data_IF_627624403807
#
_entry.id   IF_627624403807
#
_cell.length_a   1.000
_cell.length_b   1.000
_cell.length_c   1.000
_cell.angle_alpha   90.00
_cell.angle_beta   90.00
_cell.angle_gamma   90.00
#
_symmetry.space_group_name_H-M   'P 1'
#
loop_
_entity.id
_entity.type
_entity.pdbx_description
1 polymer ?
#
# COMPACT_ATOMS: atom_id res chain seq x y z
N UNK A 1 7.65 -14.26 9.80
CA UNK A 1 7.30 -14.67 8.09
C UNK A 1 6.07 -13.42 7.70
N UNK A 2 5.97 -13.51 6.70
CA UNK A 2 7.29 -12.53 5.51
C UNK A 2 6.73 -11.87 4.30
N UNK A 3 5.91 -10.88 4.74
CA UNK A 3 5.69 -9.46 3.98
C UNK A 3 5.77 -9.89 2.40
N UNK A 4 6.83 -10.73 2.16
CA UNK A 4 6.57 -11.05 0.57
C UNK A 4 5.18 -12.00 -0.15
N UNK A 5 4.97 -12.88 1.25
CA UNK A 5 3.52 -13.82 1.26
C UNK A 5 2.51 -12.47 0.67
N UNK A 6 1.89 -11.41 1.40
CA UNK A 6 1.51 -10.49 1.04
C UNK A 6 1.17 -9.77 -0.28
N UNK A 7 2.54 -9.68 -1.16
CA UNK A 7 3.10 -8.92 -2.11
C UNK A 7 2.67 -10.15 -3.09
N UNK A 8 2.70 -11.58 -3.25
CA UNK A 8 2.90 -12.41 -3.95
C UNK A 8 0.86 -12.93 -4.09
N UNK A 9 0.08 -12.89 -2.85
CA UNK A 9 -1.26 -12.85 -2.85
C UNK A 9 -1.97 -11.93 -3.72
N UNK A 10 -1.76 -10.92 -3.44
CA UNK A 10 -1.97 -9.24 -4.14
C UNK A 10 -1.53 -9.63 -5.64
N UNK A 11 -0.43 -9.78 -6.25
CA UNK A 11 -0.02 -10.48 -7.81
C UNK A 11 -0.95 -11.26 -7.91
N UNK A 12 -1.23 -12.31 -7.24
CA UNK A 12 -2.26 -13.44 -8.01
C UNK A 12 -3.70 -12.98 -8.61
N UNK A 13 -3.99 -12.14 -7.84
CA UNK A 13 -4.94 -11.34 -8.21
C UNK A 13 -5.10 -10.73 -9.62
N UNK A 14 -3.60 -10.26 -10.56
CA UNK A 14 -3.79 -9.98 -11.22
C UNK A 14 -3.92 -10.70 -12.59
N UNK A 15 -3.79 -12.14 -11.97
CA UNK A 15 -3.83 -13.60 -13.14
C UNK A 15 -5.29 -14.56 -12.62
N UNK A 16 -6.10 -14.30 -11.75
CA UNK A 16 -6.88 -14.71 -11.02
C UNK A 16 -8.14 -14.10 -11.00
N UNK A 17 -9.21 -13.60 -12.16
CA UNK A 17 -9.90 -12.80 -12.16
C UNK A 17 -11.33 -13.08 -11.12
N UNK A 18 -11.55 -14.46 -10.38
CA UNK A 18 -11.97 -14.90 -9.20
C UNK A 18 -11.65 -14.11 -8.20
N UNK A 19 -10.39 -14.38 -7.92
CA UNK A 19 -10.06 -13.73 -6.69
C UNK A 19 -9.86 -11.54 -6.37
N UNK A 20 -9.25 -11.59 -8.16
CA UNK A 20 -10.31 -10.01 -8.15
C UNK A 20 -11.24 -9.63 -8.15
N UNK A 21 -12.61 -10.36 -8.31
CA UNK A 21 -13.58 -9.94 -7.77
C UNK A 21 -13.99 -9.72 -6.35
N UNK A 22 -13.69 -10.88 -5.43
CA UNK A 22 -13.33 -11.13 -4.29
C UNK A 22 -13.09 -9.54 -3.48
N UNK A 23 -12.33 -9.07 -4.16
CA UNK A 23 -10.99 -8.34 -3.46
C UNK A 23 -11.68 -6.91 -3.95
N UNK A 24 -12.56 -7.00 -5.16
CA UNK A 24 -13.19 -5.75 -5.41
C UNK A 24 -14.58 -5.14 -4.38
N UNK A 25 -14.83 -6.31 -3.61
CA UNK A 25 -16.45 -6.18 -2.70
C UNK A 25 -15.31 -6.05 -1.16
N UNK A 26 -16.66 -4.98 -0.30
CA UNK A 26 -16.09 -4.38 0.66
C UNK A 26 -16.19 -5.80 1.66
N UNK A 27 -14.86 -5.84 2.20
CA UNK A 27 -14.92 -7.38 3.33
C UNK A 27 -13.80 -7.07 4.59
N UNK A 28 -14.13 -7.83 5.39
CA UNK A 28 -14.08 -7.96 6.65
C UNK A 28 -12.00 -8.30 6.79
N UNK A 29 -11.13 -7.64 7.26
CA UNK A 29 -9.65 -8.37 7.38
C UNK A 29 -9.72 -10.09 7.65
N UNK A 30 -10.30 -10.40 8.58
CA UNK A 30 -10.82 -11.83 8.93
C UNK A 30 -11.47 -12.37 7.45
N UNK A 31 -12.17 -11.72 6.89
CA UNK A 31 -12.24 -13.03 5.30
C UNK A 31 -11.37 -12.45 4.45
N UNK A 32 -10.41 -11.71 4.68
CA UNK A 32 -9.31 -11.46 3.87
C UNK A 32 -8.23 -12.57 3.66
N UNK A 33 -8.08 -12.52 5.23
CA UNK A 33 -7.35 -13.89 5.52
C UNK A 33 -7.62 -14.85 5.29
N UNK A 34 -8.86 -15.13 5.41
CA UNK A 34 -9.26 -16.81 5.27
C UNK A 34 -9.40 -17.05 3.93
N UNK A 35 -9.88 -16.20 2.95
CA UNK A 35 -9.50 -16.35 1.36
C UNK A 35 -7.66 -16.50 1.30
N UNK A 36 -7.07 -15.73 1.77
CA UNK A 36 -5.58 -15.83 1.83
C UNK A 36 -5.49 -17.37 2.07
N UNK A 37 -5.77 -17.97 2.85
CA UNK A 37 -5.43 -19.16 3.36
C UNK A 37 -5.69 -20.39 2.50
N UNK A 38 -7.48 -19.83 2.09
CA UNK A 38 -8.01 -20.78 0.92
C UNK A 38 -6.79 -21.22 0.27
N UNK A 39 -6.19 -19.74 -0.26
CA UNK A 39 -5.32 -19.97 -1.84
C UNK A 39 -3.84 -20.49 -1.50
N UNK A 40 -3.88 -20.94 -0.11
CA UNK A 40 -2.54 -21.41 0.63
C UNK A 40 -1.32 -20.79 0.59
N UNK A 41 -1.66 -19.05 1.42
CA UNK A 41 -1.29 -18.58 1.50
C UNK A 41 -0.96 -18.05 2.94
N UNK A 42 -0.16 -17.97 4.43
CA UNK A 42 -0.27 -18.05 5.46
C UNK A 42 -0.03 -16.24 5.80
N UNK A 43 -1.26 -15.69 5.85
CA UNK A 43 -0.71 -14.22 6.26
C UNK A 43 -1.33 -14.03 7.58
N UNK A 44 -0.91 -12.82 8.07
CA UNK A 44 -1.11 -12.75 9.42
C UNK A 44 -2.16 -10.79 9.17
N UNK A 45 -2.34 -10.60 10.50
CA UNK A 45 -3.17 -9.16 10.39
C UNK A 45 -1.98 -8.20 10.39
N UNK A 46 -0.67 -8.78 10.56
CA UNK A 46 0.88 -8.05 11.08
C UNK A 46 1.06 -7.82 9.60
N UNK A 47 1.05 -8.80 9.02
CA UNK A 47 1.24 -8.36 7.18
C UNK A 47 0.98 -7.48 6.37
N UNK A 48 -0.63 -7.41 6.70
CA UNK A 48 -1.47 -6.38 6.05
C UNK A 48 -1.32 -5.29 7.00
N UNK A 49 -0.82 -4.72 8.28
CA UNK A 49 -0.87 -3.96 9.15
C UNK A 49 0.82 -2.70 8.44
N UNK A 50 1.73 -3.71 8.43
CA UNK A 50 2.93 -3.74 7.82
C UNK A 50 2.83 -3.17 6.33
N UNK A 51 2.06 -3.59 5.25
CA UNK A 51 1.55 -3.26 4.36
C UNK A 51 0.49 -2.00 3.53
N UNK A 52 -0.05 -1.41 4.85
CA UNK A 52 -0.59 -0.34 4.83
C UNK A 52 0.23 0.90 5.28
N UNK A 53 0.93 0.31 6.44
CA UNK A 53 2.43 1.80 7.12
C UNK A 53 3.00 1.65 5.86
N UNK A 54 3.64 1.14 5.28
CA UNK A 54 4.45 1.00 3.83
C UNK A 54 3.85 2.07 3.28
N UNK A 55 2.81 1.50 2.55
CA UNK A 55 2.04 2.24 1.75
C UNK A 55 1.74 4.10 2.10
N UNK A 56 1.23 3.85 3.33
CA UNK A 56 1.18 5.81 3.86
C UNK A 56 2.54 6.15 3.91
N UNK A 57 3.93 5.63 4.49
CA UNK A 57 4.92 5.98 4.50
C UNK A 57 5.24 6.49 2.95
N UNK A 58 5.48 5.64 2.15
CA UNK A 58 5.47 5.96 0.46
C UNK A 58 4.45 6.96 0.16
N UNK A 59 2.89 7.60 -0.04
CA UNK A 59 2.87 8.42 0.24
C UNK A 59 3.46 10.08 0.93
N UNK A 60 3.56 9.58 1.96
CA UNK A 60 4.23 11.14 2.90
C UNK A 60 5.57 11.51 2.14
N UNK A 61 6.23 10.27 2.14
CA UNK A 61 7.65 10.93 1.24
C UNK A 61 7.42 11.55 -0.10
N UNK A 62 6.32 11.45 -0.79
CA UNK A 62 6.25 11.94 -2.16
C UNK A 62 5.66 13.21 -1.57
N UNK A 63 4.67 13.51 -0.48
CA UNK A 63 4.43 15.06 -0.15
C UNK A 63 5.47 15.91 0.34
N UNK A 64 6.29 15.49 1.43
CA UNK A 64 7.46 16.02 1.58
C UNK A 64 7.95 16.57 0.68
N UNK A 65 8.34 16.11 -0.27
CA UNK A 65 9.52 16.22 -1.67
C UNK A 65 9.06 16.99 -2.51
N UNK A 66 7.42 17.38 -2.43
CA UNK A 66 6.69 18.28 -3.37
C UNK A 66 6.57 19.68 -2.36
N UNK A 67 6.26 19.51 -1.32
CA UNK A 67 6.57 20.51 -0.19
C UNK A 67 7.66 21.91 -0.46
N UNK A 68 8.83 20.74 -0.38
CA UNK A 68 10.24 21.46 -0.45
C UNK A 68 10.83 22.01 -1.69
N UNK A 69 10.29 21.42 -2.64
CA UNK A 69 10.04 22.02 -3.96
C UNK A 69 9.54 23.51 -4.51
N UNK A 70 8.40 23.68 -4.02
CA UNK A 70 7.53 24.95 -3.54
C UNK A 70 7.88 26.15 -3.13
N UNK A 71 8.94 25.57 -1.61
CA UNK A 71 9.91 27.25 -0.88
C UNK A 71 10.56 27.44 -1.66
N UNK A 72 11.54 26.33 -2.00
CA UNK A 72 12.94 26.94 -3.06
C UNK A 72 12.45 27.57 -3.79
N UNK A 73 11.17 27.96 -4.67
CA UNK A 73 10.93 29.55 -5.53
C UNK A 73 10.29 30.20 -4.97
N UNK A 74 9.89 30.14 -3.98
CA UNK A 74 9.34 31.29 -3.07
C UNK A 74 10.52 32.04 -2.41
N UNK A 75 11.31 31.25 -1.84
CA UNK A 75 12.79 31.91 -1.52
C UNK A 75 13.78 32.73 -2.56
N UNK A 76 13.70 32.73 -3.39
CA UNK A 76 14.29 33.17 -4.75
C UNK A 76 13.95 34.04 -4.99
N UNK A 77 12.52 34.68 -5.05
CA UNK A 77 11.94 35.95 -5.55
C UNK A 77 11.71 36.56 -4.44
N UNK A 78 12.05 36.41 -3.18
CA UNK A 78 11.86 37.50 -2.40
C UNK A 78 13.59 38.02 -2.09
N UNK A 79 14.47 37.80 -2.49
CA UNK A 79 15.75 38.21 -2.38
C UNK A 79 16.06 39.30 -3.30
N UNK A 80 15.62 39.35 -4.26
CA UNK A 80 15.65 40.83 -4.81
C UNK A 80 14.42 41.57 -5.27
N UNK A 81 14.75 42.79 -4.20
CA UNK A 81 13.22 43.91 -4.18
C UNK A 81 13.77 44.49 -2.87
#
# INVERSE_FOLDING_TARGET
>A
MSIGELDRFLDLRNTDPVLDKSLGEPMDLAGFLELAREHGFILSESDVFEAQQREVLSRSSKSLQRDQAQDSRRLRNFIHG
#
